data_IF_416911726517
#
_entry.id   IF_416911726517
#
_cell.length_a   1.000
_cell.length_b   1.000
_cell.length_c   1.000
_cell.angle_alpha   90.00
_cell.angle_beta   90.00
_cell.angle_gamma   90.00
#
_symmetry.space_group_name_H-M   'P 1'
#
loop_
_entity.id
_entity.type
_entity.pdbx_description
1 polymer ?
#
# COMPACT_ATOMS: atom_id res chain seq x y z
N UNK A 1 -11.34 -1.75 -33.82
CA UNK A 1 -10.72 -2.06 -32.20
C UNK A 1 -10.19 -3.03 -32.42
N UNK A 2 -8.93 -2.77 -32.20
CA UNK A 2 -8.07 -4.15 -31.93
C UNK A 2 -8.28 -5.01 -30.88
N UNK A 3 -8.74 -5.92 -30.83
CA UNK A 3 -8.45 -6.92 -29.99
C UNK A 3 -7.10 -7.12 -29.46
N UNK A 4 -6.69 -6.26 -28.19
CA UNK A 4 -5.37 -6.46 -27.73
C UNK A 4 -5.04 -8.43 -27.41
N UNK A 5 -4.47 -9.00 -27.61
CA UNK A 5 -4.34 -10.37 -26.95
C UNK A 5 -4.10 -10.25 -25.74
N UNK A 6 -4.19 -11.84 -24.87
CA UNK A 6 -3.58 -11.64 -23.41
C UNK A 6 -2.61 -11.42 -22.96
N UNK A 7 -1.60 -11.55 -23.67
CA UNK A 7 -0.01 -11.57 -23.09
C UNK A 7 0.16 -10.11 -23.33
N UNK A 8 -0.64 -9.29 -24.10
CA UNK A 8 -0.64 -8.07 -23.80
C UNK A 8 -0.91 -7.35 -22.65
N UNK A 9 -1.39 -7.38 -22.06
CA UNK A 9 -2.63 -7.32 -20.38
C UNK A 9 -1.80 -7.69 -19.23
N UNK A 10 -0.63 -8.09 -19.14
CA UNK A 10 0.38 -8.59 -17.81
C UNK A 10 1.63 -8.23 -18.54
N UNK A 11 2.24 -7.90 -17.14
CA UNK A 11 3.89 -8.21 -17.32
C UNK A 11 4.32 -8.91 -17.41
N UNK A 12 4.92 -9.53 -18.25
CA UNK A 12 5.99 -10.74 -17.99
C UNK A 12 7.34 -10.49 -16.89
N UNK A 13 8.39 -11.95 -16.50
CA UNK A 13 8.83 -11.85 -15.34
C UNK A 13 10.00 -10.54 -15.68
N UNK A 14 10.48 -10.47 -16.97
CA UNK A 14 11.15 -9.61 -17.19
C UNK A 14 10.84 -7.77 -17.49
N UNK A 15 9.80 -7.83 -17.71
CA UNK A 15 9.08 -6.78 -17.73
C UNK A 15 9.14 -6.26 -16.53
N UNK A 16 8.56 -6.79 -15.38
CA UNK A 16 8.12 -6.88 -13.98
C UNK A 16 9.46 -5.82 -13.29
N UNK A 17 9.87 -6.77 -14.00
CA UNK A 17 11.67 -6.65 -12.69
C UNK A 17 12.43 -5.12 -13.65
N UNK A 18 12.22 -4.91 -14.98
CA UNK A 18 12.36 -3.77 -15.82
C UNK A 18 11.55 -2.77 -15.04
N UNK A 19 10.27 -2.91 -14.50
CA UNK A 19 9.85 -1.86 -14.18
C UNK A 19 10.00 -1.39 -12.96
N UNK A 20 10.05 -2.50 -11.74
CA UNK A 20 10.53 -2.23 -10.32
C UNK A 20 11.92 -1.80 -9.94
N UNK A 21 12.71 -1.82 -11.10
CA UNK A 21 14.11 -1.21 -11.21
C UNK A 21 14.15 0.20 -11.76
N UNK A 22 13.15 0.95 -12.85
CA UNK A 22 12.71 2.10 -13.23
C UNK A 22 12.22 3.01 -11.78
N UNK A 23 11.65 2.10 -11.10
CA UNK A 23 11.19 2.69 -10.03
C UNK A 23 11.86 3.10 -8.74
N UNK A 24 13.34 1.79 -8.42
CA UNK A 24 14.29 1.88 -8.11
C UNK A 24 15.15 3.23 -7.71
N UNK A 25 15.10 3.96 -9.09
CA UNK A 25 16.09 5.04 -9.73
C UNK A 25 14.91 6.74 -9.95
N UNK A 26 13.82 6.45 -10.34
CA UNK A 26 13.29 7.69 -11.33
C UNK A 26 11.86 7.44 -9.81
N UNK A 27 11.22 6.82 -9.36
CA UNK A 27 9.98 6.67 -8.77
C UNK A 27 10.04 7.83 -7.67
N UNK A 28 8.51 7.71 -7.64
CA UNK A 28 7.92 9.06 -6.69
C UNK A 28 8.13 8.44 -4.95
N UNK A 29 7.99 8.99 -4.38
CA UNK A 29 7.34 9.19 -2.60
C UNK A 29 6.95 8.04 -2.83
N UNK A 30 6.95 6.49 -1.48
CA UNK A 30 6.09 5.32 -1.48
C UNK A 30 6.04 4.61 -2.71
N UNK A 31 6.67 5.04 -4.33
CA UNK A 31 6.29 4.26 -5.05
C UNK A 31 6.98 2.78 -4.94
N UNK A 32 8.34 2.70 -4.44
CA UNK A 32 8.86 1.53 -4.46
C UNK A 32 8.24 0.62 -3.57
N UNK A 33 7.92 1.07 -2.36
CA UNK A 33 7.19 0.43 -1.01
C UNK A 33 5.52 0.30 -1.69
N UNK A 34 4.57 0.78 -3.00
CA UNK A 34 3.32 0.06 -3.05
C UNK A 34 4.13 -0.56 -4.57
N UNK A 35 4.81 -0.58 -5.05
CA UNK A 35 4.35 -1.26 -6.46
C UNK A 35 5.32 -2.99 -6.00
N UNK A 36 6.54 -2.60 -5.30
CA UNK A 36 6.33 -4.04 -4.80
C UNK A 36 5.85 -4.75 -3.73
N UNK A 37 4.97 -4.15 -2.74
CA UNK A 37 3.80 -4.82 -2.10
C UNK A 37 2.83 -5.33 -3.61
N UNK A 38 2.20 -4.34 -4.24
CA UNK A 38 1.48 -5.25 -5.07
C UNK A 38 1.83 -6.37 -6.08
N UNK A 39 3.01 -5.95 -6.60
CA UNK A 39 4.18 -6.86 -7.33
C UNK A 39 3.91 -7.85 -7.10
N UNK A 40 3.83 -8.21 -5.45
CA UNK A 40 4.30 -9.91 -5.00
C UNK A 40 3.24 -10.18 -3.54
N UNK A 41 2.06 -9.64 -3.98
CA UNK A 41 1.23 -9.84 -3.00
C UNK A 41 -0.08 -10.15 -3.45
N UNK A 42 -0.10 -9.17 -4.81
CA UNK A 42 -2.00 -9.29 -5.91
C UNK A 42 -2.79 -8.81 -5.59
N UNK A 43 -2.28 -8.14 -4.14
CA UNK A 43 -3.36 -7.23 -3.57
C UNK A 43 -3.82 -6.19 -4.61
N UNK A 44 -5.41 -5.48 -5.12
CA UNK A 44 -5.70 -4.63 -5.23
C UNK A 44 -5.21 -3.48 -4.76
N UNK A 45 -5.56 -2.13 -5.46
CA UNK A 45 -4.96 -0.70 -5.06
C UNK A 45 -5.63 -0.29 -4.04
N UNK A 46 -6.85 -0.49 -4.29
CA UNK A 46 -7.89 -0.13 -2.97
C UNK A 46 -7.54 -1.33 -1.50
N UNK A 47 -7.38 -2.47 -1.83
CA UNK A 47 -6.85 -3.05 -0.61
C UNK A 47 -5.22 -2.38 0.14
N UNK A 48 -4.34 -2.37 -0.90
CA UNK A 48 -3.01 -1.56 -0.57
C UNK A 48 -3.31 -0.05 0.50
N UNK A 49 -4.12 0.64 -0.50
CA UNK A 49 -4.67 2.08 0.61
C UNK A 49 -5.31 1.78 1.84
N UNK A 50 -6.05 1.07 1.94
CA UNK A 50 -6.29 0.51 3.20
C UNK A 50 -5.69 -0.10 4.62
N UNK A 51 -4.64 -0.17 3.97
CA UNK A 51 -3.25 -0.95 4.75
C UNK A 51 -3.16 -0.39 6.19
N UNK A 52 -3.14 -0.69 7.37
CA UNK A 52 -2.66 0.07 8.25
C UNK A 52 -1.70 -0.68 9.30
N UNK A 53 -0.88 -0.45 9.98
CA UNK A 53 0.23 -0.58 10.36
C UNK A 53 -0.11 -2.05 10.88
N UNK A 54 -1.35 -2.27 12.18
CA UNK A 54 -1.39 -3.36 12.45
C UNK A 54 -2.11 -5.07 11.86
N UNK A 55 -2.39 -4.45 10.09
CA UNK A 55 -2.95 -5.32 9.44
C UNK A 55 -1.32 -5.97 8.80
N UNK A 56 -0.13 -6.10 9.24
CA UNK A 56 1.17 -6.55 9.53
C UNK A 56 1.40 -7.06 10.50
N UNK A 57 2.18 -8.39 10.12
CA UNK A 57 3.09 -9.13 11.14
C UNK A 57 4.36 -9.81 10.55
N UNK A 58 5.46 -8.69 11.47
CA UNK A 58 6.67 -8.55 11.13
C UNK A 58 7.45 -10.09 11.72
N UNK A 59 6.60 -10.71 12.48
CA UNK A 59 7.14 -12.23 13.23
C UNK A 59 6.97 -13.10 12.09
N UNK A 60 5.81 -13.29 11.83
CA UNK A 60 5.71 -14.15 10.78
C UNK A 60 5.70 -14.07 8.96
N UNK A 61 6.18 -12.42 9.16
CA UNK A 61 6.42 -12.04 7.50
C UNK A 61 4.77 -12.14 6.34
N UNK A 62 3.61 -11.94 7.16
CA UNK A 62 2.63 -11.68 7.06
C UNK A 62 1.59 -10.63 7.07
N UNK A 63 0.82 -9.88 5.83
CA UNK A 63 -0.06 -8.85 5.35
C UNK A 63 -1.66 -9.60 5.44
N UNK A 64 -2.22 -8.76 6.51
CA UNK A 64 -3.56 -9.55 6.56
C UNK A 64 -4.64 -8.32 5.84
N UNK A 65 -5.04 -8.61 4.76
CA UNK A 65 -6.05 -8.12 3.84
C UNK A 65 -7.36 -8.18 4.12
N UNK A 66 -8.01 -7.03 4.55
CA UNK A 66 -9.40 -7.32 5.11
C UNK A 66 -10.60 -6.66 4.83
N UNK A 67 -10.14 -4.88 4.20
CA UNK A 67 -10.53 -3.66 3.70
C UNK A 67 -10.31 -3.13 2.50
N UNK A 68 -11.08 -2.80 1.80
CA UNK A 68 -11.19 -1.84 0.96
C UNK A 68 -11.27 -0.38 1.01
N UNK A 69 -10.30 0.43 1.15
CA UNK A 69 -10.43 2.14 0.54
C UNK A 69 -11.50 2.54 -0.70
N UNK A 70 -12.35 2.97 -0.40
CA UNK A 70 -12.99 3.97 -1.49
C UNK A 70 -13.12 5.18 -1.67
N UNK A 71 -12.60 6.06 -2.34
CA UNK A 71 -12.55 7.85 -2.47
C UNK A 71 -13.58 7.56 -3.87
N UNK A 72 -14.59 8.18 -3.46
CA UNK A 72 -15.52 8.56 -4.89
C UNK A 72 -14.96 10.08 -5.21
N UNK A 73 -14.56 10.77 -4.48
CA UNK A 73 -14.79 12.73 -4.63
C UNK A 73 -13.22 12.73 -4.68
N UNK A 74 -12.22 12.29 -4.88
CA UNK A 74 -10.92 12.25 -4.74
C UNK A 74 -10.48 13.36 -3.63
N UNK A 75 -10.86 12.96 -2.34
CA UNK A 75 -10.99 13.78 -1.44
C UNK A 75 -10.39 12.96 -0.03
N UNK A 76 -9.31 13.42 0.54
CA UNK A 76 -8.29 12.62 1.21
C UNK A 76 -9.03 12.14 2.54
N UNK A 77 -10.24 13.35 3.09
CA UNK A 77 -10.86 13.54 4.38
C UNK A 77 -12.30 12.49 4.11
N UNK A 78 -12.52 12.30 2.58
CA UNK A 78 -14.10 11.35 2.49
C UNK A 78 -13.90 10.05 1.88
N UNK A 79 -12.92 9.47 2.66
CA UNK A 79 -12.86 8.03 2.32
C UNK A 79 -13.93 7.32 2.62
N UNK A 80 -14.57 5.94 2.45
CA UNK A 80 -14.96 5.39 2.78
C UNK A 80 -14.35 3.72 2.96
N UNK A 81 -14.08 3.00 4.60
CA UNK A 81 -13.46 1.32 4.38
C UNK A 81 -14.57 0.93 4.26
N UNK A 82 -14.22 0.22 3.18
CA UNK A 82 -15.67 -1.22 3.15
C UNK A 82 -15.07 -2.56 3.26
N UNK A 83 -15.48 -3.72 4.09
CA UNK A 83 -15.12 -5.11 4.13
C UNK A 83 -15.67 -5.81 2.56
N UNK A 84 -14.96 -6.39 2.32
CA UNK A 84 -15.34 -7.25 0.98
C UNK A 84 -16.80 -7.83 1.43
N UNK A 85 -17.99 -7.48 1.05
CA UNK A 85 -19.27 -7.70 0.86
C UNK A 85 -19.34 -9.01 1.01
N UNK A 86 -18.53 -10.00 0.20
CA UNK A 86 -18.69 -11.14 -0.09
C UNK A 86 -17.43 -12.13 0.35
N UNK A 87 -15.83 -11.72 0.58
CA UNK A 87 -14.71 -12.21 0.45
C UNK A 87 -14.03 -11.77 2.17
N UNK A 88 -13.88 -13.43 2.50
CA UNK A 88 -13.49 -13.69 3.91
C UNK A 88 -11.81 -12.76 3.75
N UNK A 89 -11.48 -12.09 5.42
CA UNK A 89 -10.32 -11.78 4.88
C UNK A 89 -9.43 -12.57 4.87
N UNK A 90 -7.87 -12.28 4.34
CA UNK A 90 -6.96 -13.09 3.97
C UNK A 90 -5.99 -12.67 4.19
N UNK A 91 -5.10 -13.39 4.90
CA UNK A 91 -3.55 -13.50 4.77
C UNK A 91 -2.49 -13.93 3.59
N UNK A 92 -1.48 -13.30 3.44
CA UNK A 92 -0.43 -13.03 2.51
C UNK A 92 0.51 -13.50 3.02
N UNK A 93 1.52 -14.01 2.66
CA UNK A 93 2.73 -14.55 3.20
C UNK A 93 3.87 -13.31 2.16
N UNK A 94 4.53 -12.45 2.03
CA UNK A 94 5.44 -11.99 1.43
C UNK A 94 7.29 -12.04 1.99
N UNK A 95 8.05 -12.15 1.00
CA UNK A 95 9.16 -12.12 1.15
C UNK A 95 10.30 -11.11 2.10
N UNK A 96 11.12 -11.81 2.83
CA UNK A 96 11.55 -10.84 3.81
C UNK A 96 12.31 -9.33 3.68
N UNK A 97 12.88 -9.33 2.43
CA UNK A 97 13.37 -8.35 1.74
C UNK A 97 12.01 -6.81 2.02
N UNK A 98 10.48 -7.39 1.37
CA UNK A 98 10.03 -6.37 1.33
C UNK A 98 8.65 -6.33 2.85
N UNK A 99 8.79 -7.54 3.36
CA UNK A 99 8.93 -6.95 5.13
C UNK A 99 9.33 -6.20 5.48
N UNK A 100 10.81 -6.20 5.72
CA UNK A 100 11.88 -5.37 5.95
C UNK A 100 11.77 -4.18 5.75
N UNK A 101 11.35 -3.85 4.87
CA UNK A 101 11.25 -2.42 3.40
C UNK A 101 10.05 -2.10 4.00
N UNK A 102 8.91 -2.49 4.72
CA UNK A 102 7.22 -2.09 4.61
C UNK A 102 7.67 -1.59 6.59
N UNK A 103 8.78 -2.31 7.30
CA UNK A 103 9.04 -2.23 8.80
C UNK A 103 9.73 -0.87 8.75
N UNK A 104 10.35 -0.50 7.60
CA UNK A 104 11.12 0.56 7.45
C UNK A 104 10.50 1.92 7.41
N UNK A 105 9.42 1.74 6.40
CA UNK A 105 8.33 2.50 6.48
C UNK A 105 6.91 3.04 7.23
N UNK A 106 7.09 1.86 8.04
CA UNK A 106 5.88 2.18 9.93
C UNK A 106 7.06 2.58 10.65
N UNK A 107 8.33 2.25 10.64
CA UNK A 107 9.19 3.23 11.62
C UNK A 107 9.26 5.07 11.58
N UNK A 108 9.42 4.83 10.17
CA UNK A 108 9.11 6.43 9.56
C UNK A 108 8.18 7.01 9.63
N UNK A 109 6.72 6.40 9.45
CA UNK A 109 5.51 6.91 9.78
C UNK A 109 5.27 7.25 10.80
N UNK A 110 5.72 6.64 12.22
CA UNK A 110 5.54 6.45 13.31
C UNK A 110 6.69 7.56 13.91
N UNK A 111 7.59 8.19 13.45
CA UNK A 111 8.72 9.13 13.84
C UNK A 111 8.04 10.47 13.22
N UNK A 112 7.20 9.88 11.93
CA UNK A 112 6.56 11.69 11.15
C UNK A 112 5.72 11.97 12.48
N UNK A 113 4.33 10.89 12.65
CA UNK A 113 3.19 11.36 13.55
C UNK A 113 3.68 11.51 15.26
N UNK A 114 4.96 11.36 15.51
CA UNK A 114 5.19 11.49 17.01
C UNK A 114 5.50 13.29 16.59
N UNK A 115 6.52 13.39 15.61
CA UNK A 115 6.65 15.17 15.67
C UNK A 115 5.44 15.46 15.10
N UNK A 116 4.30 15.26 14.56
CA UNK A 116 3.63 16.28 13.78
C UNK A 116 2.15 16.10 14.11
N UNK A 117 1.71 15.22 15.13
CA UNK A 117 0.35 14.98 15.19
C UNK A 117 0.23 16.46 16.55
N UNK A 118 0.77 16.52 17.07
CA UNK A 118 0.48 18.21 17.58
C UNK A 118 0.80 19.30 17.10
N UNK A 119 1.13 19.51 15.82
CA UNK A 119 1.29 20.86 15.31
C UNK A 119 0.92 20.95 14.32
N UNK A 120 0.40 19.68 13.05
CA UNK A 120 -1.36 20.05 12.18
C UNK A 120 -2.20 19.37 13.02
N UNK A 121 -3.23 20.89 12.60
CA UNK A 121 -4.39 20.83 13.15
C UNK A 121 -5.20 19.56 12.59
N UNK A 122 -5.24 19.36 11.74
CA UNK A 122 -5.38 18.36 10.64
C UNK A 122 -5.02 17.46 10.43
N UNK A 123 -4.17 16.82 11.87
CA UNK A 123 -3.84 15.73 11.56
C UNK A 123 -4.48 14.67 11.99
N UNK A 124 -4.55 12.87 10.60
CA UNK A 124 -5.23 12.31 10.60
C UNK A 124 -4.86 11.15 11.09
N UNK A 125 -4.52 10.69 12.57
CA UNK A 125 -4.13 9.32 13.16
C UNK A 125 -5.00 8.37 13.61
N UNK A 126 -4.82 7.28 12.49
CA UNK A 126 -5.58 6.39 12.21
C UNK A 126 -4.79 4.99 11.42
N UNK A 127 -3.28 5.27 11.40
CA UNK A 127 -2.13 4.46 11.51
C UNK A 127 -2.31 4.09 9.87
N UNK A 128 -2.68 4.63 9.01
CA UNK A 128 -2.65 4.11 7.28
C UNK A 128 -0.86 4.03 7.25
N UNK A 129 -0.58 2.49 6.35
CA UNK A 129 0.71 2.43 6.02
C UNK A 129 1.37 3.61 4.56
N UNK A 130 0.26 3.45 4.17
CA UNK A 130 0.67 4.14 2.70
C UNK A 130 -0.35 5.68 3.22
N UNK A 131 0.34 6.87 3.70
CA UNK A 131 -0.18 8.00 4.16
C UNK A 131 -0.39 9.01 3.56
N UNK A 132 -0.11 10.35 3.66
CA UNK A 132 -0.14 11.70 3.24
C UNK A 132 0.61 12.06 4.58
N UNK A 133 1.08 13.51 4.20
CA UNK A 133 2.15 14.09 5.65
C UNK A 133 1.35 13.94 6.68
N UNK A 134 -0.03 14.63 6.41
CA UNK A 134 -1.09 15.03 7.48
C UNK A 134 -1.85 13.44 7.76
N UNK A 135 -1.28 12.53 7.67
CA UNK A 135 -1.81 11.00 8.27
C UNK A 135 -3.03 10.40 7.59
N UNK A 136 -3.79 11.44 6.58
CA UNK A 136 -4.88 11.07 5.56
C UNK A 136 -4.46 10.09 4.06
N UNK A 137 -4.73 9.14 4.03
CA UNK A 137 -4.61 7.83 3.23
C UNK A 137 -4.32 8.80 1.78
N UNK A 138 -3.88 7.64 0.74
CA UNK A 138 -3.79 8.39 -0.80
C UNK A 138 -4.96 8.03 -0.99
#
# INVERSE_FOLDING_TARGET
MEKNTIEESYFEKIELFTFLDAISKIGLELDMERFYTIAFSGMRPGELTALKKTDLDFENNTIRISKTLYNETNNMKAYKLDTTKTNKARTIDLDDKIMSMLKKLVQRNDEHKMKYRTILEDFHDADFLYQRPNGYPF
#
